data_IF_769137697380
#
_entry.id   IF_769137697380
#
_cell.length_a   1.000
_cell.length_b   1.000
_cell.length_c   1.000
_cell.angle_alpha   90.00
_cell.angle_beta   90.00
_cell.angle_gamma   90.00
#
_symmetry.space_group_name_H-M   'P 1'
#
loop_
_entity.id
_entity.type
_entity.pdbx_description
1 polymer ?
#
# COMPACT_ATOMS: atom_id res chain seq x y z
N UNK A 1 -18.92 -41.97 -15.53
CA UNK A 1 -19.65 -42.91 -14.21
C UNK A 1 -18.42 -42.43 -13.12
N UNK A 2 -16.53 -43.14 -13.32
CA UNK A 2 -15.90 -43.55 -12.11
C UNK A 2 -15.36 -42.23 -12.13
N UNK A 3 -14.95 -41.16 -13.07
CA UNK A 3 -14.71 -39.72 -12.33
C UNK A 3 -15.60 -38.85 -11.47
N UNK A 4 -17.33 -38.91 -11.42
CA UNK A 4 -17.70 -38.33 -11.27
C UNK A 4 -17.90 -38.96 -9.46
N UNK A 5 -17.57 -39.84 -9.32
CA UNK A 5 -17.79 -40.97 -7.88
C UNK A 5 -15.82 -40.68 -7.45
N UNK A 6 -15.20 -40.15 -8.12
CA UNK A 6 -13.64 -39.77 -7.57
C UNK A 6 -13.34 -38.40 -6.84
N UNK A 7 -14.74 -37.40 -7.89
CA UNK A 7 -15.01 -35.80 -7.00
C UNK A 7 -15.93 -35.96 -6.63
N UNK A 8 -16.66 -36.72 -5.85
CA UNK A 8 -17.68 -36.22 -4.68
C UNK A 8 -16.99 -37.56 -3.80
N UNK A 9 -15.83 -38.03 -4.10
CA UNK A 9 -15.01 -38.86 -2.70
C UNK A 9 -13.97 -37.98 -2.43
N UNK A 10 -13.57 -36.98 -3.17
CA UNK A 10 -12.78 -35.98 -2.59
C UNK A 10 -13.65 -34.94 -2.30
N UNK A 11 -14.63 -34.52 -2.68
CA UNK A 11 -15.16 -33.17 -1.70
C UNK A 11 -16.20 -33.53 -0.41
N UNK A 12 -16.19 -34.68 -0.73
CA UNK A 12 -16.74 -35.75 0.98
C UNK A 12 -15.68 -35.67 1.59
N UNK A 13 -14.45 -36.01 1.51
CA UNK A 13 -13.09 -35.80 2.07
C UNK A 13 -12.47 -34.69 2.50
N UNK A 14 -12.91 -33.63 2.33
CA UNK A 14 -12.90 -32.19 2.44
C UNK A 14 -13.93 -31.47 3.72
N UNK A 15 -14.85 -32.18 3.31
CA UNK A 15 -15.48 -32.15 4.22
C UNK A 15 -15.65 -32.30 5.23
N UNK A 16 -15.22 -33.28 5.39
CA UNK A 16 -14.80 -34.35 6.95
C UNK A 16 -12.84 -33.84 7.26
N UNK A 17 -12.56 -33.12 6.76
CA UNK A 17 -11.48 -31.99 7.27
C UNK A 17 -11.61 -31.27 7.81
N UNK A 18 -12.93 -30.15 7.19
CA UNK A 18 -13.24 -28.82 7.96
C UNK A 18 -14.25 -29.43 9.17
N UNK A 19 -15.18 -30.13 9.37
CA UNK A 19 -15.59 -30.83 10.40
C UNK A 19 -14.63 -31.17 11.25
N UNK A 20 -13.24 -31.62 10.87
CA UNK A 20 -12.60 -32.11 11.79
C UNK A 20 -11.82 -30.87 12.75
N UNK A 21 -11.50 -30.19 11.50
CA UNK A 21 -11.05 -28.67 12.41
C UNK A 21 -11.73 -28.20 13.46
N UNK A 22 -12.81 -27.94 13.09
CA UNK A 22 -14.02 -27.22 13.50
C UNK A 22 -14.24 -28.02 15.41
N UNK A 23 -14.29 -29.34 15.17
CA UNK A 23 -14.05 -30.00 16.23
C UNK A 23 -13.34 -29.89 17.08
N UNK A 24 -11.84 -30.07 16.76
CA UNK A 24 -10.67 -29.91 17.38
C UNK A 24 -10.35 -28.44 18.05
N UNK A 25 -11.26 -27.11 17.53
CA UNK A 25 -10.74 -25.82 17.93
C UNK A 25 -12.15 -25.95 19.29
N UNK A 26 -13.62 -26.37 18.59
CA UNK A 26 -14.10 -26.24 19.73
C UNK A 26 -13.85 -27.26 21.21
N UNK A 27 -12.67 -28.62 21.06
CA UNK A 27 -12.42 -29.22 22.44
C UNK A 27 -10.92 -28.59 22.25
N UNK A 28 -10.36 -27.85 22.10
CA UNK A 28 -9.23 -27.36 23.42
C UNK A 28 -9.43 -26.25 23.61
N UNK A 29 -11.03 -25.57 23.36
CA UNK A 29 -11.44 -24.97 24.30
C UNK A 29 -11.11 -23.69 24.52
N UNK A 30 -10.10 -23.12 22.98
CA UNK A 30 -9.41 -22.03 22.78
C UNK A 30 -10.21 -20.52 23.27
N UNK A 31 -9.94 -20.08 24.98
CA UNK A 31 -10.33 -18.69 25.40
C UNK A 31 -9.54 -18.05 24.78
N UNK A 32 -10.18 -17.14 23.16
CA UNK A 32 -9.61 -16.18 22.78
C UNK A 32 -9.50 -14.99 23.34
N UNK A 33 -9.93 -15.10 24.51
CA UNK A 33 -9.69 -13.66 25.46
C UNK A 33 -8.56 -13.78 26.49
N UNK A 34 -7.66 -14.01 25.38
CA UNK A 34 -5.89 -13.84 25.76
C UNK A 34 -5.99 -12.21 25.67
N UNK A 35 -5.90 -11.51 26.31
CA UNK A 35 -5.41 -9.84 26.19
C UNK A 35 -4.31 -10.11 25.94
N UNK A 36 -4.11 -9.90 24.09
CA UNK A 36 -2.91 -9.78 24.04
C UNK A 36 -2.37 -8.20 24.16
N UNK A 37 -1.46 -7.91 24.89
CA UNK A 37 -1.14 -6.73 25.04
C UNK A 37 -0.27 -6.35 23.81
N UNK A 38 -0.64 -5.05 23.99
CA UNK A 38 0.16 -4.34 22.28
C UNK A 38 1.56 -4.54 21.78
N UNK A 39 2.35 -5.22 23.01
CA UNK A 39 3.67 -5.50 22.69
C UNK A 39 3.84 -6.71 22.46
N UNK A 40 2.89 -6.97 22.33
CA UNK A 40 3.05 -8.74 21.49
C UNK A 40 2.57 -9.10 20.70
N UNK A 41 2.02 -8.09 19.90
CA UNK A 41 1.65 -8.54 18.85
C UNK A 41 2.74 -8.60 17.51
N UNK A 42 2.69 -9.51 16.57
CA UNK A 42 3.51 -10.15 15.50
C UNK A 42 3.93 -8.27 14.57
N UNK A 43 5.47 -8.32 14.79
CA UNK A 43 5.90 -7.32 13.43
C UNK A 43 6.08 -7.87 12.14
N UNK A 44 6.03 -7.04 11.05
CA UNK A 44 6.38 -7.92 10.03
C UNK A 44 8.12 -7.63 9.90
N UNK A 45 8.11 -9.03 9.38
CA UNK A 45 9.62 -9.50 9.35
C UNK A 45 10.14 -8.32 8.18
N UNK A 46 11.53 -7.79 8.57
CA UNK A 46 12.23 -7.19 7.35
C UNK A 46 12.97 -8.53 6.70
N UNK A 47 13.10 -8.51 5.61
CA UNK A 47 13.90 -9.72 4.42
C UNK A 47 15.35 -8.63 3.49
N UNK A 48 14.95 -7.36 3.73
CA UNK A 48 16.53 -6.63 3.26
C UNK A 48 15.91 -5.64 2.57
N UNK A 49 17.05 -4.96 2.00
CA UNK A 49 17.28 -3.77 1.02
C UNK A 49 16.87 -4.66 -0.35
N UNK A 50 15.35 -4.50 -1.21
CA UNK A 50 15.79 -5.01 -2.76
C UNK A 50 15.92 -3.72 -3.69
N UNK A 51 16.10 -2.87 -3.61
CA UNK A 51 16.90 -1.57 -4.34
C UNK A 51 17.33 -0.35 -3.33
N UNK A 52 18.58 0.11 -3.86
CA UNK A 52 19.07 1.36 -3.34
C UNK A 52 19.46 1.89 -4.84
N UNK A 53 19.32 3.08 -4.30
CA UNK A 53 19.57 4.50 -4.87
C UNK A 53 20.78 4.55 -4.68
N UNK A 54 21.96 5.26 -5.61
CA UNK A 54 23.01 6.19 -4.98
C UNK A 54 22.62 7.70 -5.91
N UNK A 55 21.63 7.77 -6.63
CA UNK A 55 21.51 8.91 -7.09
C UNK A 55 19.78 9.25 -7.06
N UNK A 56 18.86 10.35 -7.08
CA UNK A 56 18.28 10.82 -6.37
C UNK A 56 16.83 10.39 -7.39
N UNK A 57 17.10 9.50 -8.02
CA UNK A 57 16.19 9.05 -9.35
C UNK A 57 15.39 7.60 -9.16
N UNK A 58 15.27 6.84 -8.10
CA UNK A 58 15.08 5.48 -7.84
C UNK A 58 13.87 5.42 -6.93
N UNK A 59 12.55 5.58 -7.04
CA UNK A 59 11.42 5.56 -6.17
C UNK A 59 10.77 3.95 -6.63
N UNK A 60 10.24 3.18 -5.61
CA UNK A 60 9.55 2.30 -5.95
C UNK A 60 7.75 2.77 -5.76
N UNK A 61 7.04 2.95 -7.02
CA UNK A 61 6.22 3.61 -6.96
C UNK A 61 4.70 2.67 -6.51
N UNK A 62 5.05 1.61 -6.62
CA UNK A 62 3.84 0.51 -6.64
C UNK A 62 3.80 -0.63 -5.73
N UNK A 63 2.87 -1.95 -4.77
CA UNK A 63 3.53 -2.90 -4.76
C UNK A 63 3.57 -4.25 -5.73
N UNK A 64 4.44 -4.87 -5.62
CA UNK A 64 5.16 -5.91 -6.52
C UNK A 64 3.33 -6.45 -6.77
N UNK A 65 3.49 -7.01 -8.01
CA UNK A 65 2.16 -7.10 -8.45
C UNK A 65 2.50 -8.75 -8.76
N UNK A 66 2.33 -10.28 -8.20
CA UNK A 66 2.70 -11.42 -8.66
C UNK A 66 1.98 -12.06 -10.09
N UNK A 67 2.85 -12.13 -10.91
CA UNK A 67 1.97 -12.09 -12.48
C UNK A 67 2.93 -13.57 -12.74
N UNK A 68 2.26 -14.55 -13.21
CA UNK A 68 2.89 -15.09 -13.93
C UNK A 68 4.35 -15.97 -13.46
N UNK A 69 4.31 -16.33 -12.34
CA UNK A 69 5.71 -16.45 -11.66
C UNK A 69 6.58 -15.84 -11.13
N UNK A 70 6.44 -14.05 -11.15
CA UNK A 70 7.11 -13.09 -11.09
C UNK A 70 6.63 -11.88 -10.43
N UNK A 71 7.44 -11.37 -9.61
CA UNK A 71 7.49 -10.19 -8.62
C UNK A 71 7.35 -9.25 -9.77
N UNK A 72 6.57 -8.06 -9.66
CA UNK A 72 6.52 -7.30 -10.66
C UNK A 72 6.63 -5.90 -10.17
N UNK A 73 7.63 -5.13 -10.20
CA UNK A 73 7.64 -3.86 -9.28
C UNK A 73 7.79 -2.88 -10.63
N UNK A 74 7.29 -1.70 -10.45
CA UNK A 74 7.50 -0.03 -10.51
C UNK A 74 8.34 0.72 -10.58
N UNK A 75 9.59 0.89 -11.02
CA UNK A 75 10.44 1.83 -10.23
C UNK A 75 10.86 3.17 -11.61
N UNK A 76 10.52 4.24 -11.02
CA UNK A 76 11.58 5.49 -11.40
C UNK A 76 12.83 5.07 -11.48
N UNK A 77 13.87 5.21 -12.54
CA UNK A 77 15.40 5.63 -12.64
C UNK A 77 15.74 6.50 -13.68
N UNK A 78 16.29 7.19 -13.55
CA UNK A 78 16.48 8.73 -13.82
C UNK A 78 15.24 9.46 -15.03
N UNK A 79 13.98 9.63 -13.86
CA UNK A 79 12.85 10.03 -14.45
C UNK A 79 12.02 9.03 -15.37
N UNK A 80 12.27 7.85 -16.03
CA UNK A 80 11.76 7.33 -16.45
C UNK A 80 11.35 5.81 -15.97
N UNK A 81 10.25 5.59 -16.63
CA UNK A 81 9.18 4.34 -15.36
C UNK A 81 9.79 2.90 -16.20
N UNK A 82 10.31 2.15 -15.11
CA UNK A 82 10.57 0.62 -15.37
C UNK A 82 9.94 -0.14 -14.45
N UNK A 83 9.37 -1.27 -15.79
CA UNK A 83 8.94 -2.52 -15.09
C UNK A 83 10.32 -3.12 -14.58
N UNK A 84 10.40 -3.60 -13.23
CA UNK A 84 11.03 -4.70 -12.80
C UNK A 84 10.94 -5.74 -11.91
N UNK A 85 10.86 -6.68 -12.90
CA UNK A 85 10.59 -7.84 -12.75
C UNK A 85 11.82 -9.34 -11.92
N UNK A 86 11.74 -9.70 -10.83
CA UNK A 86 11.79 -10.42 -10.60
C UNK A 86 11.20 -12.38 -10.01
N UNK A 87 11.73 -13.61 -10.10
CA UNK A 87 11.72 -14.43 -9.36
C UNK A 87 11.41 -14.49 -7.99
N UNK A 88 12.02 -13.97 -7.09
CA UNK A 88 12.18 -13.88 -5.76
C UNK A 88 11.64 -12.83 -5.20
N UNK A 89 11.51 -11.63 -5.71
CA UNK A 89 11.48 -10.46 -5.12
C UNK A 89 11.76 -9.51 -4.33
N UNK A 90 13.41 -10.11 -4.60
CA UNK A 90 14.42 -9.37 -3.87
C UNK A 90 15.60 -9.32 -4.41
N UNK A 91 15.83 -9.66 -5.28
CA UNK A 91 17.37 -9.76 -6.00
C UNK A 91 16.90 -10.52 -7.52
N UNK A 92 18.00 -9.88 -8.28
CA UNK A 92 17.73 -10.65 -9.77
C UNK A 92 16.35 -9.82 -10.73
N UNK A 93 16.88 -8.35 -10.51
CA UNK A 93 15.75 -7.80 -11.20
C UNK A 93 16.17 -7.31 -12.57
N UNK A 94 15.02 -7.79 -13.54
CA UNK A 94 15.29 -7.49 -14.78
C UNK A 94 14.18 -6.17 -15.26
N UNK A 95 15.08 -4.92 -15.48
CA UNK A 95 14.54 -3.67 -15.80
C UNK A 95 13.52 -4.00 -17.52
N UNK A 96 12.54 -3.37 -17.89
CA UNK A 96 11.98 -2.99 -19.09
C UNK A 96 11.40 -1.83 -19.11
N UNK A 97 11.94 -0.72 -19.98
CA UNK A 97 11.53 0.56 -19.84
C UNK A 97 9.96 0.22 -20.07
N UNK A 98 9.47 1.13 -19.16
CA UNK A 98 7.73 1.31 -19.63
C UNK A 98 7.27 2.71 -20.63
N UNK A 99 6.60 2.50 -21.28
CA UNK A 99 5.63 3.60 -21.73
C UNK A 99 5.22 4.75 -20.48
N UNK A 100 4.42 4.32 -20.11
CA UNK A 100 4.04 4.55 -18.35
C UNK A 100 4.22 5.76 -17.74
N UNK A 101 3.72 6.92 -17.27
CA UNK A 101 3.63 7.88 -16.14
C UNK A 101 4.08 6.72 -14.92
N UNK A 102 4.63 7.56 -13.86
CA UNK A 102 4.43 7.10 -12.55
C UNK A 102 2.90 7.02 -11.92
N UNK A 103 2.52 6.09 -11.47
CA UNK A 103 1.19 5.85 -11.02
C UNK A 103 0.80 4.14 -10.00
N UNK A 104 -0.36 4.33 -9.58
CA UNK A 104 -0.30 2.71 -9.10
C UNK A 104 -1.03 2.06 -10.15
N UNK A 105 -0.60 1.15 -9.58
CA UNK A 105 -0.54 -0.35 -11.32
C UNK A 105 -1.57 -1.68 -10.47
N UNK A 106 -2.36 -2.24 -10.67
CA UNK A 106 -2.50 -3.93 -10.29
C UNK A 106 -3.10 -4.46 -11.65
N UNK A 107 -3.12 -5.74 -11.21
CA UNK A 107 -3.56 -6.76 -12.07
C UNK A 107 -4.57 -7.44 -12.07
N UNK A 108 -5.83 -7.49 -12.86
CA UNK A 108 -7.30 -8.24 -12.25
C UNK A 108 -7.47 -8.30 -14.08
N UNK A 109 -8.27 -9.21 -13.99
CA UNK A 109 -9.05 -9.95 -15.53
C UNK A 109 -8.49 -10.32 -16.49
N UNK A 110 -6.69 -10.48 -16.52
CA UNK A 110 -5.98 -10.69 -17.43
C UNK A 110 -5.12 -9.48 -18.01
N UNK A 111 -5.33 -8.55 -17.47
CA UNK A 111 -5.15 -7.09 -17.68
C UNK A 111 -3.98 -6.11 -16.43
N UNK A 112 -3.43 -5.26 -17.55
CA UNK A 112 -2.81 -3.94 -16.12
C UNK A 112 -3.70 -2.88 -16.19
N UNK A 113 -4.15 -2.60 -14.89
CA UNK A 113 -4.82 -1.19 -14.89
C UNK A 113 -3.82 -0.11 -14.41
N UNK A 114 -3.85 0.67 -14.40
CA UNK A 114 -3.29 2.13 -14.14
C UNK A 114 -3.87 3.28 -13.93
N UNK A 115 -3.84 3.68 -12.49
CA UNK A 115 -4.04 5.26 -11.91
C UNK A 115 -2.93 6.04 -11.90
N UNK A 116 -2.76 7.05 -12.47
CA UNK A 116 -1.93 8.24 -12.40
C UNK A 116 -2.75 9.72 -12.28
N UNK A 117 -1.40 10.59 -11.71
CA UNK A 117 -2.21 11.90 -11.89
C UNK A 117 -1.29 12.87 -12.50
N UNK A 118 -2.22 13.96 -13.24
CA UNK A 118 -1.24 14.93 -14.04
C UNK A 118 -1.80 16.30 -13.22
N UNK A 119 -0.73 17.33 -13.15
CA UNK A 119 -0.93 18.72 -12.48
C UNK A 119 -1.41 19.98 -13.57
N UNK A 120 -2.29 20.32 -13.28
CA UNK A 120 -2.68 21.48 -14.00
C UNK A 120 -2.94 22.79 -12.91
N UNK A 121 -1.88 23.61 -12.82
CA UNK A 121 -2.24 24.55 -11.50
C UNK A 121 -1.93 24.02 -10.67
N UNK A 122 -2.87 24.38 -9.88
CA UNK A 122 -2.84 23.58 -8.45
C UNK A 122 -3.77 22.88 -8.49
N UNK A 123 -4.35 21.98 -9.34
CA UNK A 123 -5.18 20.60 -9.16
C UNK A 123 -4.54 19.64 -9.77
N UNK A 124 -5.04 18.74 -9.17
CA UNK A 124 -4.12 17.57 -9.41
C UNK A 124 -5.67 16.92 -10.28
N UNK A 125 -5.56 15.58 -11.83
CA UNK A 125 -6.37 15.26 -11.95
C UNK A 125 -6.09 13.98 -12.32
N UNK A 126 -6.88 12.91 -11.74
CA UNK A 126 -6.70 11.00 -12.38
C UNK A 126 -7.02 10.76 -13.49
N UNK A 127 -5.69 10.34 -13.99
CA UNK A 127 -5.89 9.44 -15.43
C UNK A 127 -6.04 7.97 -14.97
N UNK A 128 -6.88 7.38 -16.09
CA UNK A 128 -6.81 5.67 -16.08
C UNK A 128 -6.31 5.33 -17.35
N UNK A 129 -5.29 4.71 -16.97
CA UNK A 129 -4.99 3.25 -18.45
C UNK A 129 -4.47 1.81 -18.29
N UNK A 130 -5.11 1.20 -19.25
CA UNK A 130 -4.93 0.28 -19.47
C UNK A 130 -4.21 -0.92 -20.23
N UNK A 131 -3.08 -1.63 -19.80
CA UNK A 131 -2.04 -2.41 -20.46
C UNK A 131 -2.27 -4.08 -20.73
N UNK A 132 -1.89 -4.41 -22.18
CA UNK A 132 -1.79 -6.22 -21.55
C UNK A 132 -0.72 -6.70 -21.09
N UNK A 133 0.41 -5.98 -21.24
CA UNK A 133 1.70 -6.50 -21.12
C UNK A 133 2.57 -5.93 -20.05
N UNK A 134 1.87 -4.76 -19.42
CA UNK A 134 2.28 -4.03 -17.80
C UNK A 134 3.28 -3.12 -18.39
N UNK A 135 3.57 -2.80 -20.23
CA UNK A 135 5.05 -2.42 -20.64
C UNK A 135 4.41 -1.06 -21.18
N UNK A 136 3.13 -1.15 -21.91
CA UNK A 136 2.71 -0.23 -23.17
C UNK A 136 1.41 0.04 -22.30
N UNK A 137 0.84 1.24 -21.92
CA UNK A 137 -0.17 1.86 -21.15
C UNK A 137 -1.24 2.93 -22.36
N UNK A 138 -2.09 2.35 -22.39
CA UNK A 138 -3.11 3.01 -23.09
C UNK A 138 -4.25 3.97 -22.12
N UNK A 139 -4.29 5.57 -22.23
CA UNK A 139 -5.45 5.85 -21.59
C UNK A 139 -6.71 5.79 -21.89
N UNK A 140 -7.34 5.47 -21.34
CA UNK A 140 -8.86 4.94 -21.42
C UNK A 140 -9.77 6.36 -20.67
N UNK A 141 -9.41 6.71 -19.83
CA UNK A 141 -10.43 7.59 -18.66
C UNK A 141 -9.60 8.65 -18.46
N UNK A 142 -10.17 10.13 -17.99
CA UNK A 142 -9.81 10.75 -16.96
C UNK A 142 -10.67 11.70 -16.18
N UNK A 143 -10.51 11.75 -14.78
CA UNK A 143 -11.52 12.23 -14.05
C UNK A 143 -11.98 13.49 -14.19
N UNK A 144 -12.85 13.70 -14.24
CA UNK A 144 -13.63 15.23 -14.57
C UNK A 144 -13.74 16.13 -13.87
N UNK A 145 -13.12 15.92 -12.52
CA UNK A 145 -13.05 17.09 -10.99
C UNK A 145 -11.59 16.14 -10.81
N UNK A 146 -10.96 17.70 -10.05
CA UNK A 146 -9.81 17.09 -9.37
C UNK A 146 -10.12 16.51 -8.28
N UNK A 147 -8.96 15.43 -8.27
CA UNK A 147 -9.31 14.37 -7.23
C UNK A 147 -7.96 13.61 -6.43
N UNK A 148 -7.63 14.60 -6.21
CA UNK A 148 -5.75 14.61 -5.54
C UNK A 148 -4.89 13.56 -6.02
N UNK A 149 -3.95 13.05 -5.28
CA UNK A 149 -2.78 12.53 -5.64
C UNK A 149 -2.55 11.19 -4.87
N UNK A 150 -1.60 10.51 -4.99
CA UNK A 150 -1.19 9.14 -4.16
C UNK A 150 -2.59 8.64 -4.35
N UNK A 151 -2.34 8.26 -5.28
CA UNK A 151 -4.03 6.87 -5.49
C UNK A 151 -3.09 5.53 -5.16
N UNK A 152 -3.89 4.57 -4.25
CA UNK A 152 -3.47 3.42 -4.21
C UNK A 152 -4.70 2.39 -5.52
N UNK A 153 -5.10 1.66 -5.85
CA UNK A 153 -6.26 0.92 -6.68
C UNK A 153 -5.69 -0.59 -6.54
N UNK A 154 -7.29 -1.07 -5.77
CA UNK A 154 -7.54 -2.62 -5.40
C UNK A 154 -8.77 -2.71 -6.64
N UNK A 155 -8.61 -3.69 -7.07
CA UNK A 155 -9.71 -5.06 -7.35
C UNK A 155 -10.34 -6.29 -6.29
N UNK A 156 -11.01 -5.59 -6.01
CA UNK A 156 -12.04 -6.30 -4.99
C UNK A 156 -12.74 -8.01 -5.30
N UNK A 157 -12.39 -8.22 -6.86
CA UNK A 157 -12.85 -9.44 -7.10
C UNK A 157 -14.20 -8.92 -8.46
N UNK A 158 -14.94 -7.53 -8.00
CA UNK A 158 -16.41 -7.34 -8.39
C UNK A 158 -15.89 -5.65 -9.01
N UNK A 159 -15.46 -5.25 -8.48
CA UNK A 159 -15.78 -3.28 -8.79
C UNK A 159 -13.89 -3.02 -8.25
N UNK A 160 -13.57 -2.21 -8.92
CA UNK A 160 -12.10 -1.56 -8.12
C UNK A 160 -12.36 -0.38 -7.33
N UNK A 161 -11.33 -0.24 -6.22
CA UNK A 161 -11.41 0.67 -5.51
C UNK A 161 -10.24 1.47 -5.78
N UNK A 162 -10.09 2.72 -5.62
CA UNK A 162 -9.51 3.76 -5.55
C UNK A 162 -9.37 4.85 -4.10
N UNK A 163 -8.21 4.26 -3.09
CA UNK A 163 -7.47 5.48 -2.13
C UNK A 163 -6.45 6.61 -2.43
N UNK A 164 -7.21 7.59 -2.46
CA UNK A 164 -6.27 8.69 -2.40
C UNK A 164 -6.33 10.09 -1.52
N UNK A 165 -5.24 10.94 -1.81
CA UNK A 165 -5.48 11.97 -0.68
C UNK A 165 -5.73 13.19 -0.93
N UNK A 166 -7.11 13.56 -0.42
CA UNK A 166 -7.63 14.78 -1.02
C UNK A 166 -6.87 16.78 -0.54
N UNK A 167 -7.33 17.21 -1.44
CA UNK A 167 -6.51 18.22 -1.35
C UNK A 167 -8.29 19.55 -0.73
N UNK A 168 -7.98 20.52 -0.18
CA UNK A 168 -7.00 20.97 0.91
C UNK A 168 -6.29 20.44 2.20
N UNK A 169 -5.59 21.18 2.58
CA UNK A 169 -5.12 20.37 3.79
C UNK A 169 -6.14 20.50 5.28
N UNK A 170 -6.21 20.38 6.08
CA UNK A 170 -5.05 18.88 6.49
C UNK A 170 -5.74 18.00 5.54
N UNK A 171 -4.67 17.21 5.28
CA UNK A 171 -4.61 15.99 4.24
C UNK A 171 -5.43 14.78 4.31
N UNK A 172 -6.40 14.25 3.70
CA UNK A 172 -7.58 13.25 4.39
C UNK A 172 -7.30 12.16 3.32
N UNK A 173 -7.58 11.06 3.41
CA UNK A 173 -7.91 9.78 2.61
C UNK A 173 -9.24 9.85 2.18
N UNK A 174 -9.29 9.78 0.75
CA UNK A 174 -11.03 9.66 0.03
C UNK A 174 -10.93 7.84 -0.57
N UNK A 175 -11.85 7.77 -0.65
CA UNK A 175 -12.78 6.56 -1.61
C UNK A 175 -13.21 7.23 -2.54
N UNK A 176 -12.96 6.27 -3.91
CA UNK A 176 -13.84 6.16 -5.12
C UNK A 176 -13.95 4.81 -5.45
N UNK A 177 -15.01 4.32 -6.22
CA UNK A 177 -15.18 3.04 -6.71
C UNK A 177 -15.40 2.82 -8.43
N UNK A 178 -15.17 1.89 -9.00
CA UNK A 178 -15.88 1.86 -10.69
C UNK A 178 -15.93 0.42 -10.78
N UNK A 179 -16.86 0.14 -11.49
CA UNK A 179 -17.28 -0.87 -11.70
C UNK A 179 -16.18 -1.44 -13.35
N UNK A 180 -16.00 -0.07 -13.99
CA UNK A 180 -15.46 -0.13 -15.41
C UNK A 180 -13.63 0.18 -15.47
N UNK A 181 -13.29 0.72 -14.20
CA UNK A 181 -12.34 1.37 -14.38
C UNK A 181 -11.97 2.56 -15.39
N UNK A 182 -13.21 3.22 -15.75
CA UNK A 182 -13.28 4.26 -16.59
C UNK A 182 -14.36 5.40 -15.44
N UNK A 183 -15.42 5.08 -15.40
CA UNK A 183 -16.16 5.77 -14.47
C UNK A 183 -16.28 5.63 -13.09
N UNK A 184 -16.01 6.64 -12.22
CA UNK A 184 -15.66 6.50 -10.64
C UNK A 184 -16.49 7.65 -10.42
N UNK A 185 -16.93 7.25 -9.10
CA UNK A 185 -18.11 7.54 -8.18
C UNK A 185 -17.29 8.85 -8.30
N UNK A 186 -18.04 9.82 -7.20
CA UNK A 186 -17.94 11.04 -6.18
C UNK A 186 -16.60 10.57 -5.07
N UNK A 187 -15.63 11.40 -4.79
CA UNK A 187 -14.37 11.36 -4.19
C UNK A 187 -15.52 11.60 -2.88
N UNK A 188 -15.45 10.26 -1.59
CA UNK A 188 -15.70 10.47 -0.16
C UNK A 188 -14.48 10.35 0.69
N UNK A 189 -14.80 11.30 1.82
CA UNK A 189 -13.83 10.64 2.63
C UNK A 189 -13.99 10.06 3.77
N UNK A 190 -12.94 8.77 4.01
CA UNK A 190 -13.06 7.73 4.82
C UNK A 190 -12.03 8.06 5.58
N UNK A 191 -11.24 8.43 5.95
CA UNK A 191 -9.73 8.95 7.32
C UNK A 191 -9.66 10.69 7.10
N UNK A 192 -9.30 10.48 8.42
CA UNK A 192 -8.95 12.22 8.54
C UNK A 192 -8.03 11.86 10.46
N UNK A 193 -6.97 13.19 10.26
CA UNK A 193 -6.37 13.33 11.52
C UNK A 193 -7.69 13.41 12.64
N UNK A 194 -7.65 13.05 13.68
CA UNK A 194 -8.41 13.47 14.87
C UNK A 194 -7.68 14.16 15.74
N UNK A 195 -8.31 14.65 16.88
CA UNK A 195 -7.99 15.39 17.99
C UNK A 195 -6.61 14.72 18.67
N UNK A 196 -6.67 13.14 18.48
CA UNK A 196 -5.77 12.38 19.29
C UNK A 196 -4.23 12.48 18.36
N UNK A 197 -4.49 12.97 17.04
CA UNK A 197 -3.29 12.98 16.12
C UNK A 197 -2.17 14.15 16.53
N UNK A 198 -2.95 15.63 16.98
CA UNK A 198 -2.14 16.65 16.70
C UNK A 198 -2.57 17.82 15.75
N UNK A 199 -2.49 18.89 15.38
CA UNK A 199 -2.62 19.83 14.68
C UNK A 199 -1.41 19.68 13.13
N UNK A 200 -0.87 18.90 13.48
CA UNK A 200 0.14 18.69 12.57
C UNK A 200 0.47 17.71 11.98
N UNK A 201 -0.77 16.84 11.76
CA UNK A 201 -0.69 15.18 11.17
C UNK A 201 -1.46 15.47 10.30
N UNK A 202 -0.80 14.90 8.42
CA UNK A 202 -1.98 14.52 7.87
C UNK A 202 -1.74 13.48 7.20
N UNK A 203 -2.69 12.88 6.74
CA UNK A 203 -2.69 11.34 6.04
C UNK A 203 -2.22 11.55 5.04
N UNK A 204 -0.89 10.87 4.04
CA UNK A 204 -0.81 11.22 3.15
C UNK A 204 -0.82 10.25 1.93
N UNK A 205 -0.69 9.35 2.25
CA UNK A 205 -1.38 7.74 1.71
C UNK A 205 -1.68 6.55 2.24
N UNK A 206 -2.49 5.93 1.45
CA UNK A 206 -3.02 4.86 1.86
C UNK A 206 -2.81 3.55 1.27
N UNK A 207 -2.57 2.36 1.68
CA UNK A 207 -2.22 1.42 0.57
C UNK A 207 -2.90 -0.18 1.22
N UNK A 208 -3.99 -0.21 0.40
CA UNK A 208 -5.16 -2.19 0.96
C UNK A 208 -4.69 -2.82 -0.24
N UNK A 209 -4.88 -3.76 0.77
CA UNK A 209 -4.87 -5.46 0.54
C UNK A 209 -6.33 -5.85 1.07
N UNK A 210 -7.38 -6.46 0.33
CA UNK A 210 -8.39 -7.22 0.49
C UNK A 210 -8.00 -8.86 0.71
N UNK A 211 -8.20 -9.09 2.30
CA UNK A 211 -7.84 -10.29 2.47
C UNK A 211 -9.79 -10.94 3.31
N UNK A 212 -9.37 -12.41 3.37
CA UNK A 212 -11.05 -13.14 3.61
C UNK A 212 -11.71 -12.60 4.90
N UNK A 213 -10.55 -11.68 5.95
CA UNK A 213 -11.34 -11.22 6.73
C UNK A 213 -11.27 -9.66 6.75
N UNK A 214 -11.39 -9.31 5.52
CA UNK A 214 -11.72 -8.24 5.44
C UNK A 214 -10.46 -6.79 4.82
N UNK A 215 -10.28 -5.58 4.82
CA UNK A 215 -9.33 -4.87 4.32
C UNK A 215 -8.38 -4.45 5.12
N UNK A 216 -6.58 -4.74 4.92
CA UNK A 216 -6.01 -3.89 5.57
C UNK A 216 -5.29 -2.78 5.20
N UNK A 217 -5.04 -1.99 5.69
CA UNK A 217 -4.24 -0.67 4.72
C UNK A 217 -2.93 -0.12 5.95
N UNK A 218 -1.92 0.22 4.65
CA UNK A 218 -1.01 0.95 4.88
C UNK A 218 -1.21 2.55 5.39
N UNK A 219 -1.62 2.71 6.08
CA UNK A 219 -2.19 4.25 6.18
C UNK A 219 -0.68 5.44 6.63
N UNK A 220 -0.49 5.96 5.54
CA UNK A 220 1.01 6.69 5.66
C UNK A 220 0.44 8.34 6.52
N UNK A 221 1.00 8.04 7.70
CA UNK A 221 1.07 9.69 8.38
C UNK A 221 2.63 11.09 8.22
N UNK A 222 1.93 12.02 7.38
CA UNK A 222 3.04 12.77 7.89
C UNK A 222 2.70 13.88 9.21
N UNK A 223 4.15 14.17 9.17
CA UNK A 223 4.41 15.21 10.60
C UNK A 223 4.71 16.21 9.56
N UNK A 224 3.31 17.41 9.85
CA UNK A 224 3.91 19.00 9.04
C UNK A 224 4.87 19.37 9.77
N UNK A 225 4.98 20.90 9.49
CA UNK A 225 6.52 22.07 10.27
C UNK A 225 5.16 22.11 11.36
N UNK A 226 5.78 23.35 12.28
CA UNK A 226 5.22 23.93 12.93
C UNK A 226 3.75 24.88 12.20
N UNK A 227 4.34 25.13 11.54
CA UNK A 227 3.30 26.24 10.52
C UNK A 227 2.26 25.29 9.68
N UNK A 228 2.56 24.16 9.68
CA UNK A 228 1.40 23.33 8.76
C UNK A 228 1.63 23.87 7.22
N UNK A 229 2.68 24.41 7.32
CA UNK A 229 2.72 24.37 5.48
C UNK A 229 3.74 23.41 4.80
N UNK A 230 3.21 23.11 3.72
CA UNK A 230 4.60 22.41 2.78
C UNK A 230 5.46 22.85 2.59
N UNK A 231 6.39 24.41 3.25
CA UNK A 231 7.09 25.15 3.27
C UNK A 231 8.20 24.37 3.24
N UNK A 232 9.86 24.62 2.23
CA UNK A 232 10.67 24.47 3.12
C UNK A 232 11.53 25.12 3.64
N UNK A 233 11.46 24.50 5.01
CA UNK A 233 11.88 25.08 6.02
C UNK A 233 12.98 24.64 6.60
N UNK A 234 14.10 25.95 7.33
CA UNK A 234 15.43 25.94 7.67
C UNK A 234 15.14 25.06 9.53
N UNK A 235 16.21 24.46 9.45
CA UNK A 235 16.55 23.63 10.85
C UNK A 235 16.75 25.03 12.03
N UNK A 236 16.32 24.51 13.25
CA UNK A 236 16.56 23.25 13.54
C UNK A 236 14.81 22.48 13.21
N UNK A 237 14.45 21.48 13.56
CA UNK A 237 13.80 20.62 13.28
C UNK A 237 13.27 20.14 14.88
N UNK A 238 12.05 19.48 15.00
CA UNK A 238 12.06 18.51 15.80
C UNK A 238 11.87 17.17 15.70
N UNK A 239 12.11 16.29 16.34
CA UNK A 239 12.39 15.01 16.02
C UNK A 239 11.20 14.28 14.73
N UNK A 240 10.53 14.86 14.96
CA UNK A 240 9.06 14.56 13.84
C UNK A 240 8.86 15.11 12.71
N UNK A 241 8.71 16.23 12.70
CA UNK A 241 8.84 17.28 11.41
C UNK A 241 9.35 16.87 10.30
N UNK A 242 8.59 17.18 9.57
CA UNK A 242 8.86 16.63 8.02
C UNK A 242 8.84 15.16 7.93
N UNK A 243 8.75 14.33 9.00
CA UNK A 243 9.12 12.86 8.52
C UNK A 243 7.48 12.24 8.04
N UNK A 244 7.83 11.11 7.82
CA UNK A 244 6.58 9.83 7.47
C UNK A 244 6.57 9.07 8.79
N UNK A 245 5.51 8.31 8.81
CA UNK A 245 5.33 6.82 9.39
C UNK A 245 4.45 5.91 8.93
N UNK A 246 3.94 4.82 9.16
CA UNK A 246 3.17 3.95 8.43
C UNK A 246 2.85 2.95 9.88
N UNK A 247 1.09 3.85 9.90
CA UNK A 247 0.43 2.78 10.66
C UNK A 247 -0.34 1.48 10.18
N UNK A 248 -1.17 0.42 10.90
CA UNK A 248 -1.89 -0.36 10.40
C UNK A 248 -2.99 0.10 10.52
N UNK A 249 -4.39 -0.03 9.72
CA UNK A 249 -5.96 0.03 9.58
C UNK A 249 -6.64 -0.95 9.22
N UNK A 250 -7.68 -0.92 9.69
CA UNK A 250 -8.51 -2.20 9.09
C UNK A 250 -9.73 -1.51 8.69
N UNK A 251 -10.69 -2.29 7.51
CA UNK A 251 -12.06 -1.95 7.43
C UNK A 251 -12.50 -3.63 7.12
N UNK A 252 -13.50 -4.01 7.65
CA UNK A 252 -14.54 -5.02 7.37
C UNK A 252 -14.88 -4.91 5.98
N UNK A 253 -15.61 -4.17 5.06
CA UNK A 253 -16.40 -3.51 3.92
C UNK A 253 -14.87 -2.95 2.68
N UNK A 254 -13.66 -2.45 3.34
CA UNK A 254 -12.92 -1.60 2.58
C UNK A 254 -13.64 0.29 1.76
N UNK A 255 -14.97 0.52 2.52
CA UNK A 255 -15.62 1.54 2.08
C UNK A 255 -15.21 2.06 3.29
N UNK A 256 -15.63 1.94 4.42
CA UNK A 256 -15.79 2.90 5.70
C UNK A 256 -15.76 2.19 6.45
N UNK A 257 -15.98 2.88 8.16
CA UNK A 257 -15.46 2.19 9.23
C UNK A 257 -14.09 1.97 9.86
N UNK A 258 -12.98 2.61 9.02
CA UNK A 258 -11.41 2.45 8.94
C UNK A 258 -11.48 2.63 10.61
N UNK A 259 -10.56 1.48 11.21
CA UNK A 259 -10.10 1.68 12.15
C UNK A 259 -8.92 1.52 12.77
N UNK A 260 -7.83 2.58 13.31
CA UNK A 260 -6.65 2.38 13.10
C UNK A 260 -6.29 1.23 14.47
N UNK A 261 -5.40 0.61 14.06
CA UNK A 261 -5.15 -0.33 14.89
C UNK A 261 -3.89 -0.28 15.68
N UNK A 262 -3.32 -1.25 16.49
CA UNK A 262 -2.30 -1.65 17.46
C UNK A 262 -1.92 -0.06 18.13
N UNK A 263 -3.20 0.32 18.94
CA UNK A 263 -3.32 1.47 19.40
C UNK A 263 -2.42 3.44 18.90
N UNK A 264 -2.89 2.65 17.12
CA UNK A 264 -1.81 4.23 16.50
C UNK A 264 -0.30 4.13 16.61
N UNK A 265 -0.02 2.61 17.19
CA UNK A 265 1.77 2.55 17.14
C UNK A 265 2.28 2.59 15.66
N UNK A 266 3.68 2.72 15.18
CA UNK A 266 4.06 2.69 14.13
C UNK A 266 3.87 1.06 13.86
N UNK A 267 3.50 0.59 12.36
CA UNK A 267 3.39 -0.74 12.03
C UNK A 267 5.06 -1.42 11.57
N UNK A 268 5.38 -0.67 11.05
CA UNK A 268 7.17 -0.79 10.56
C UNK A 268 7.82 0.05 11.40
N UNK A 269 8.34 -0.08 11.91
CA UNK A 269 9.50 0.41 12.95
C UNK A 269 10.50 1.04 12.12
N UNK A 270 10.50 1.96 11.43
CA UNK A 270 11.90 2.36 10.73
C UNK A 270 13.51 2.46 11.26
N UNK A 271 14.23 2.18 10.68
CA UNK A 271 15.25 1.99 10.90
C UNK A 271 15.86 3.93 11.34
N UNK A 272 17.10 3.93 12.13
CA UNK A 272 17.09 5.07 12.85
C UNK A 272 17.52 5.93 11.99
N UNK A 273 17.89 5.71 10.89
CA UNK A 273 18.53 6.91 9.85
C UNK A 273 17.84 7.04 8.66
N UNK A 274 16.39 6.66 8.87
CA UNK A 274 15.22 7.12 7.70
C UNK A 274 14.26 7.81 8.47
N UNK A 275 13.94 8.63 8.13
CA UNK A 275 12.95 9.94 8.08
C UNK A 275 11.94 9.73 7.19
N UNK A 276 12.10 9.28 6.40
CA UNK A 276 10.50 9.38 5.23
C UNK A 276 10.60 7.36 4.86
N UNK A 277 9.41 6.81 5.15
CA UNK A 277 8.89 5.85 4.70
C UNK A 277 7.66 5.58 3.89
N UNK A 278 7.21 5.10 2.71
CA UNK A 278 6.03 4.89 2.40
C UNK A 278 5.94 3.50 1.98
N UNK A 279 4.97 2.83 2.38
CA UNK A 279 4.60 1.31 2.03
C UNK A 279 3.21 0.97 1.35
N UNK A 280 3.94 0.00 0.58
CA UNK A 280 2.68 -0.63 -0.26
C UNK A 280 2.73 -2.35 0.00
N UNK A 281 1.28 -2.51 -0.41
CA UNK A 281 0.88 -4.25 -0.02
C UNK A 281 1.34 -4.64 -1.56
N UNK A 282 1.70 -6.35 -1.08
CA UNK A 282 1.29 -7.10 -1.99
C UNK A 282 1.19 -8.55 -1.41
N UNK A 283 -0.19 -8.99 -1.82
CA UNK A 283 -0.88 -10.52 -0.91
C UNK A 283 -0.31 -11.92 -1.82
N UNK A 284 0.89 -12.08 -1.58
CA UNK A 284 0.97 -13.59 -2.23
C UNK A 284 1.10 -14.83 -1.44
N UNK A 285 0.25 -15.68 -1.85
CA UNK A 285 0.27 -17.22 -1.00
C UNK A 285 0.06 -17.34 0.71
N UNK A 286 -0.93 -16.39 0.51
CA UNK A 286 -1.39 -16.09 2.24
C UNK A 286 0.09 -15.55 3.24
N UNK A 287 0.68 -14.74 2.60
CA UNK A 287 1.80 -13.71 3.10
C UNK A 287 1.41 -12.67 2.39
N UNK A 288 1.62 -11.51 3.34
CA UNK A 288 1.23 -10.34 2.89
C UNK A 288 3.17 -9.32 3.08
N UNK A 289 3.23 -9.33 1.98
CA UNK A 289 4.73 -8.68 1.28
C UNK A 289 4.19 -6.74 1.24
N UNK A 290 5.32 -6.55 2.09
CA UNK A 290 4.92 -4.55 2.31
C UNK A 290 6.65 -4.24 1.53
N UNK A 291 6.43 -3.89 0.25
CA UNK A 291 7.55 -2.62 -0.42
C UNK A 291 7.39 -1.56 0.23
N UNK A 292 8.57 -1.15 0.54
CA UNK A 292 8.87 0.32 1.06
C UNK A 292 9.25 1.23 0.49
N UNK A 293 9.28 2.72 0.12
CA UNK A 293 10.55 3.52 -0.63
C UNK A 293 10.64 4.49 0.99
N UNK A 294 12.11 4.56 0.83
CA UNK A 294 12.45 4.72 2.42
C UNK A 294 13.60 6.15 1.80
N UNK A 295 13.41 7.34 2.54
CA UNK A 295 14.40 8.10 2.25
C UNK A 295 15.73 8.39 3.81
N UNK A 296 16.72 9.14 4.05
CA UNK A 296 17.29 9.50 5.00
C UNK A 296 16.79 11.10 5.32
N UNK A 297 16.37 11.71 4.09
CA UNK A 297 15.80 13.39 4.30
C UNK A 297 14.13 13.28 5.07
N UNK A 298 14.15 14.71 5.54
CA UNK A 298 12.88 14.98 5.53
C UNK A 298 12.41 15.45 4.62
N UNK A 299 10.89 15.02 4.69
CA UNK A 299 9.95 15.74 3.67
C UNK A 299 10.12 17.27 3.89
N UNK A 300 10.14 18.04 2.40
CA UNK A 300 9.89 19.11 1.95
C UNK A 300 10.94 20.59 2.93
N UNK A 301 11.94 19.74 3.10
CA UNK A 301 13.37 20.19 3.63
C UNK A 301 14.47 21.08 2.72
N UNK A 302 14.93 21.64 3.30
CA UNK A 302 16.04 22.93 2.59
C UNK A 302 17.21 21.55 2.28
N UNK A 303 17.44 20.97 3.53
CA UNK A 303 17.87 19.58 3.15
C UNK A 303 17.81 18.90 1.84
N UNK A 304 16.89 19.24 1.13
CA UNK A 304 16.41 18.44 -0.07
C UNK A 304 17.43 19.23 -1.30
N UNK A 305 17.18 20.52 -1.38
CA UNK A 305 17.95 21.45 -2.74
C UNK A 305 19.06 21.26 -2.98
N UNK A 306 20.41 20.91 -1.15
CA UNK A 306 21.42 21.16 -1.79
C UNK A 306 22.55 20.11 -1.84
N UNK A 307 22.16 18.82 -1.40
CA UNK A 307 22.92 17.44 -1.44
C UNK A 307 22.89 16.56 -2.76
N UNK A 308 24.27 16.58 -3.34
CA UNK A 308 24.36 15.43 -4.25
C UNK A 308 23.61 14.27 -3.55
N UNK A 309 23.03 13.56 -4.23
CA UNK A 309 22.19 12.02 -3.78
C UNK A 309 21.54 11.97 -2.67
N UNK A 310 19.86 12.18 -3.25
CA UNK A 310 18.86 11.59 -2.37
C UNK A 310 19.27 10.17 -2.28
N UNK A 311 19.30 9.33 -0.83
CA UNK A 311 19.19 8.17 -0.71
C UNK A 311 17.77 7.53 -0.48
N UNK A 312 17.69 7.11 -1.66
CA UNK A 312 16.48 6.13 -1.76
C UNK A 312 16.94 4.51 -1.64
N UNK A 313 15.68 4.23 -0.12
CA UNK A 313 15.94 2.31 -0.32
C UNK A 313 14.69 2.07 -0.68
N UNK A 314 14.57 0.84 -1.35
CA UNK A 314 13.29 0.26 -0.99
C UNK A 314 13.69 -1.25 -0.63
N UNK A 315 12.94 -1.38 0.19
CA UNK A 315 12.92 -3.00 1.97
C UNK A 315 12.11 -3.42 1.54
N UNK A 316 12.04 -4.69 1.81
CA UNK A 316 10.80 -5.59 1.68
C UNK A 316 10.59 -6.04 3.32
N UNK A 317 9.48 -6.17 3.20
CA UNK A 317 9.15 -6.75 4.61
C UNK A 317 7.86 -7.49 4.68
N UNK A 318 7.98 -8.94 5.13
CA UNK A 318 6.64 -9.80 5.02
C UNK A 318 5.91 -10.17 6.59
N UNK A 319 4.64 -10.49 6.82
CA UNK A 319 3.80 -10.99 7.53
C UNK A 319 3.05 -11.61 7.38
N UNK A 320 2.80 -13.02 7.79
CA UNK A 320 1.52 -14.09 7.81
C UNK A 320 0.23 -13.58 7.70
N UNK A 321 -0.62 -13.67 7.00
CA UNK A 321 -2.15 -13.53 6.95
C UNK A 321 -2.78 -13.75 8.64
N UNK A 322 -2.26 -14.99 8.74
CA UNK A 322 -2.52 -15.89 10.41
C UNK A 322 -1.98 -14.68 11.28
N UNK A 323 -0.58 -13.94 11.36
CA UNK A 323 -0.47 -12.95 12.42
C UNK A 323 -0.73 -11.80 11.99
N UNK A 324 -1.04 -11.33 11.18
CA UNK A 324 -2.21 -10.14 10.84
C UNK A 324 -3.63 -9.78 11.10
N UNK A 325 -4.13 -11.25 11.30
CA UNK A 325 -5.85 -11.15 11.66
C UNK A 325 -5.27 -11.04 13.50
N UNK A 326 -4.14 -11.33 14.23
CA UNK A 326 -3.87 -10.79 15.48
C UNK A 326 -4.28 -9.32 16.16
N UNK A 327 -4.19 -8.45 14.88
CA UNK A 327 -4.42 -6.73 14.78
C UNK A 327 -6.01 -7.06 14.80
N UNK A 328 -7.04 -7.68 14.73
CA UNK A 328 -8.49 -7.42 14.88
C UNK A 328 -9.15 -8.57 15.56
N UNK A 329 -8.41 -8.96 16.41
CA UNK A 329 -9.11 -10.08 17.69
C UNK A 329 -9.45 -9.03 18.79
#
# INVERSE_FOLDING_TARGET
>A
MLIILIIMAICSQAQTIEQRLDRIEDSLNINWNVIITNDSLPQPIYEGVVMQSLTSDQYIFNPSIYVNGYSNLYCLKNGLLYLARSNNGLNGWIYTLSTANAGSIIYANGRYYKSYHRWYGAQAFSYYAISLDGINFTDIATSRTPTGEDRNVLFNGTEFYSYGRLQPKPRTIMFQRSSDFRLWTNPNEILKPDAVDGSNVEFYHLSVIKTERGYFGLLNLYYTGLSGQDVEQLPPYTAKEHTTEIQLVYSANGIDNWQRLNSRKEFITKRTDIKQMFGWWSLINGIAYIYTAESKRRHTTYENSNINGRYYFSSEYKISLTDLYKYIQ
#
